data_IF_137873914173
#
_entry.id   IF_137873914173
#
_cell.length_a   1.000
_cell.length_b   1.000
_cell.length_c   1.000
_cell.angle_alpha   90.00
_cell.angle_beta   90.00
_cell.angle_gamma   90.00
#
_symmetry.space_group_name_H-M   'P 1'
#
loop_
_entity.id
_entity.type
_entity.pdbx_description
1 polymer ?
#
# COMPACT_ATOMS: atom_id res chain seq x y z
N UNK A 1 -7.75 -52.57 -42.76
CA UNK A 1 -6.42 -51.78 -42.40
C UNK A 1 -6.28 -50.65 -42.39
N UNK A 2 -6.34 -50.54 -40.56
CA UNK A 2 -5.56 -49.92 -40.23
C UNK A 2 -5.30 -48.48 -40.44
N UNK A 3 -5.31 -47.64 -39.34
CA UNK A 3 -5.46 -47.55 -37.97
C UNK A 3 -5.37 -46.05 -37.43
N UNK A 4 -6.54 -45.91 -36.26
CA UNK A 4 -6.61 -45.51 -35.31
C UNK A 4 -6.09 -43.92 -34.88
N UNK A 5 -6.77 -43.14 -34.29
CA UNK A 5 -7.33 -41.81 -33.21
C UNK A 5 -7.28 -40.81 -34.37
N UNK A 6 -8.52 -40.03 -34.55
CA UNK A 6 -9.69 -39.09 -33.57
C UNK A 6 -8.52 -38.74 -32.32
N UNK A 7 -8.20 -37.35 -32.19
CA UNK A 7 -9.08 -36.50 -31.15
C UNK A 7 -9.00 -35.42 -31.22
N UNK A 8 -9.88 -34.33 -30.84
CA UNK A 8 -10.55 -32.48 -30.20
C UNK A 8 -9.55 -31.84 -31.37
N UNK A 9 -10.73 -31.19 -31.42
CA UNK A 9 -11.71 -30.07 -31.46
C UNK A 9 -11.52 -29.39 -30.07
N UNK A 10 -11.17 -28.02 -30.02
CA UNK A 10 -11.90 -26.62 -30.38
C UNK A 10 -11.34 -25.21 -29.80
N UNK A 11 -11.41 -24.53 -30.93
CA UNK A 11 -10.74 -22.97 -30.47
C UNK A 11 -11.97 -22.12 -30.15
N UNK A 12 -12.29 -21.58 -28.92
CA UNK A 12 -13.35 -21.01 -28.15
C UNK A 12 -12.85 -19.31 -29.01
N UNK A 13 -14.10 -19.55 -29.04
CA UNK A 13 -14.13 -17.26 -30.44
C UNK A 13 -14.71 -16.93 -29.46
N UNK A 14 -14.04 -15.73 -28.43
CA UNK A 14 -14.58 -15.09 -27.29
C UNK A 14 -15.39 -13.61 -28.35
N UNK A 15 -16.16 -14.14 -29.56
CA UNK A 15 -17.13 -12.76 -29.71
C UNK A 15 -18.87 -12.61 -29.73
N UNK A 16 -19.30 -14.04 -28.93
CA UNK A 16 -20.84 -13.99 -28.91
C UNK A 16 -21.30 -13.04 -28.12
N UNK A 17 -20.86 -12.77 -26.91
CA UNK A 17 -21.60 -13.19 -25.74
C UNK A 17 -22.06 -11.35 -25.82
N UNK A 18 -21.64 -10.09 -26.72
CA UNK A 18 -21.86 -8.83 -26.67
C UNK A 18 -23.17 -8.62 -27.42
N UNK A 19 -23.36 -9.64 -28.48
CA UNK A 19 -24.61 -9.33 -29.41
C UNK A 19 -25.60 -9.44 -29.26
N UNK A 20 -26.17 -9.92 -28.24
CA UNK A 20 -27.01 -10.33 -27.86
C UNK A 20 -28.12 -9.56 -26.54
N UNK A 21 -27.20 -8.66 -26.18
CA UNK A 21 -27.67 -7.79 -24.89
C UNK A 21 -28.72 -6.61 -25.20
N UNK A 22 -28.57 -6.07 -26.51
CA UNK A 22 -29.37 -4.19 -26.68
C UNK A 22 -30.44 -4.88 -28.09
N UNK A 23 -31.50 -4.97 -27.84
CA UNK A 23 -32.95 -4.66 -28.91
C UNK A 23 -33.70 -5.22 -28.22
N UNK A 24 -34.92 -4.25 -27.54
CA UNK A 24 -36.29 -4.13 -27.47
C UNK A 24 -36.52 -3.15 -26.55
N UNK A 25 -36.42 -1.80 -27.18
CA UNK A 25 -37.50 -0.96 -26.58
C UNK A 25 -39.18 -0.68 -26.93
N UNK A 26 -39.71 -1.20 -26.44
CA UNK A 26 -41.68 -1.25 -26.43
C UNK A 26 -42.50 -0.71 -25.62
N UNK A 27 -43.14 0.30 -25.99
CA UNK A 27 -44.31 0.67 -24.72
C UNK A 27 -45.39 -0.03 -24.37
N UNK A 28 -46.00 0.12 -22.64
CA UNK A 28 -46.98 -0.21 -22.86
C UNK A 28 -47.51 -1.08 -21.73
N UNK A 29 -48.03 -0.98 -20.66
CA UNK A 29 -49.55 -1.14 -19.57
C UNK A 29 -48.91 -2.32 -18.90
N UNK A 30 -48.81 -2.13 -17.11
CA UNK A 30 -49.82 -2.26 -16.32
C UNK A 30 -49.86 -3.71 -16.46
N UNK A 31 -49.32 -4.55 -14.83
CA UNK A 31 -49.72 -6.03 -14.83
C UNK A 31 -48.86 -7.12 -13.88
N UNK A 32 -49.61 -6.42 -12.48
CA UNK A 32 -48.35 -7.91 -11.58
C UNK A 32 -48.37 -8.91 -11.61
N UNK A 33 -47.67 -9.73 -11.38
CA UNK A 33 -47.34 -11.05 -11.21
C UNK A 33 -46.68 -11.31 -12.24
N UNK A 34 -45.17 -12.12 -11.85
CA UNK A 34 -44.28 -13.06 -11.97
C UNK A 34 -43.13 -13.51 -11.61
N UNK A 35 -43.17 -13.67 -10.20
CA UNK A 35 -41.85 -14.44 -9.34
C UNK A 35 -41.77 -15.58 -9.85
N UNK A 36 -40.15 -15.49 -10.67
CA UNK A 36 -39.16 -16.60 -11.16
C UNK A 36 -38.07 -16.47 -11.48
N UNK A 37 -37.12 -17.06 -11.01
CA UNK A 37 -36.15 -17.09 -11.65
C UNK A 37 -35.44 -16.01 -12.29
N UNK A 38 -35.30 -15.00 -11.29
CA UNK A 38 -33.41 -14.88 -11.46
C UNK A 38 -32.62 -14.86 -10.22
N UNK A 39 -31.73 -15.64 -10.50
CA UNK A 39 -30.76 -16.06 -10.21
C UNK A 39 -29.76 -15.23 -9.48
N UNK A 40 -30.17 -15.25 -7.70
CA UNK A 40 -29.84 -14.40 -6.92
C UNK A 40 -28.14 -14.56 -6.90
N UNK A 41 -27.27 -13.60 -7.53
CA UNK A 41 -26.00 -13.56 -6.85
C UNK A 41 -25.56 -13.12 -5.34
N UNK A 42 -26.62 -13.40 -4.85
CA UNK A 42 -26.70 -13.24 -3.12
C UNK A 42 -26.34 -14.60 -2.29
N UNK A 43 -24.63 -14.43 -1.70
CA UNK A 43 -24.15 -15.60 -0.88
C UNK A 43 -25.24 -15.85 -0.37
N UNK A 44 -25.79 -17.82 -0.45
CA UNK A 44 -26.35 -18.09 1.16
C UNK A 44 -25.70 -17.78 2.23
N UNK A 45 -26.39 -17.11 3.48
CA UNK A 45 -25.46 -16.97 4.22
C UNK A 45 -25.16 -18.82 5.16
N UNK A 46 -24.11 -19.13 4.59
CA UNK A 46 -23.94 -20.43 5.19
C UNK A 46 -23.53 -20.44 6.71
N UNK A 47 -23.76 -21.77 7.56
CA UNK A 47 -23.67 -21.69 9.04
C UNK A 47 -22.84 -20.88 9.79
N UNK A 48 -21.64 -20.80 9.08
CA UNK A 48 -20.26 -19.66 9.09
C UNK A 48 -20.25 -18.48 10.15
N UNK A 49 -21.76 -18.11 10.24
CA UNK A 49 -21.76 -17.20 11.39
C UNK A 49 -21.38 -17.61 12.62
N UNK A 50 -21.46 -18.65 12.64
CA UNK A 50 -20.63 -18.91 14.58
C UNK A 50 -20.36 -17.76 15.05
N UNK A 51 -20.80 -17.43 15.75
CA UNK A 51 -20.26 -16.28 16.65
C UNK A 51 -18.94 -16.89 17.78
N UNK A 52 -18.53 -17.28 16.72
CA UNK A 52 -16.76 -17.82 17.41
C UNK A 52 -15.85 -16.88 17.81
N UNK A 53 -15.63 -17.07 19.05
CA UNK A 53 -14.27 -16.62 19.84
C UNK A 53 -13.11 -16.57 18.79
N UNK A 54 -12.00 -15.72 18.44
CA UNK A 54 -11.06 -15.76 17.84
C UNK A 54 -9.90 -16.71 18.57
N UNK A 55 -9.41 -17.51 17.57
CA UNK A 55 -8.18 -17.64 18.46
C UNK A 55 -6.61 -16.88 18.50
N UNK A 56 -6.08 -16.81 19.51
CA UNK A 56 -5.48 -16.40 19.71
C UNK A 56 -3.88 -15.55 19.08
N UNK A 57 -3.83 -16.37 17.88
CA UNK A 57 -3.00 -16.23 16.56
C UNK A 57 -3.95 -15.22 15.69
N UNK A 58 -5.70 -15.46 15.45
CA UNK A 58 -5.92 -14.57 14.45
C UNK A 58 -6.32 -13.40 14.78
N UNK A 59 -6.48 -13.51 16.32
CA UNK A 59 -6.30 -12.18 17.14
C UNK A 59 -5.35 -11.06 16.82
N UNK A 60 -3.91 -11.75 17.05
CA UNK A 60 -2.75 -11.58 16.66
C UNK A 60 -2.44 -10.92 15.48
N UNK A 61 -2.63 -11.32 14.54
CA UNK A 61 -2.52 -11.24 12.69
C UNK A 61 -3.62 -9.85 12.65
N UNK A 62 -4.66 -9.76 13.64
CA UNK A 62 -5.72 -8.40 13.11
C UNK A 62 -5.18 -7.27 14.09
N UNK A 63 -4.97 -7.64 15.24
CA UNK A 63 -4.23 -6.45 15.97
C UNK A 63 -2.86 -5.94 15.46
N UNK A 64 -2.03 -7.04 14.60
CA UNK A 64 -0.93 -5.94 14.35
C UNK A 64 -1.51 -5.12 12.87
N UNK A 65 -1.96 -5.77 12.33
CA UNK A 65 -2.65 -4.74 10.60
C UNK A 65 -3.43 -3.32 11.71
N UNK A 66 -4.35 -3.73 12.58
CA UNK A 66 -4.93 -2.48 12.97
C UNK A 66 -3.58 -1.19 13.76
N UNK A 67 -2.72 -2.19 14.37
CA UNK A 67 -1.31 -1.01 14.32
C UNK A 67 -1.17 -0.47 13.05
N UNK A 68 -0.57 -1.69 12.20
CA UNK A 68 -0.25 -1.00 10.81
C UNK A 68 -1.16 -0.12 10.24
N UNK A 69 -1.98 -0.03 9.73
CA UNK A 69 -3.31 0.67 9.51
C UNK A 69 -3.69 2.22 10.18
N UNK A 70 -3.33 2.05 11.84
CA UNK A 70 -3.78 3.73 11.94
C UNK A 70 -2.07 4.50 11.97
N UNK A 71 -1.08 3.43 12.07
CA UNK A 71 0.43 4.13 11.60
C UNK A 71 0.25 4.33 9.89
N UNK A 72 -0.95 3.81 9.14
CA UNK A 72 -0.54 4.44 7.64
C UNK A 72 -1.73 5.48 7.69
N UNK A 73 -2.83 5.44 8.34
CA UNK A 73 -3.65 6.67 8.22
C UNK A 73 -3.17 7.71 8.73
N UNK A 74 -1.92 7.88 9.93
CA UNK A 74 -1.71 8.54 10.56
C UNK A 74 -0.37 9.73 9.10
N UNK A 75 0.12 9.25 8.64
CA UNK A 75 0.58 9.34 7.68
C UNK A 75 -0.11 10.17 6.29
N UNK A 76 -0.90 9.73 5.78
CA UNK A 76 -1.97 9.65 4.61
C UNK A 76 -2.49 10.73 5.28
N UNK A 77 -3.43 11.53 6.33
CA UNK A 77 -3.80 12.48 7.06
C UNK A 77 -2.79 13.42 6.81
N UNK A 78 -1.42 13.49 6.95
CA UNK A 78 -0.66 14.50 6.96
C UNK A 78 -0.46 15.00 5.52
N UNK A 79 -0.41 13.70 4.40
CA UNK A 79 -0.50 14.49 2.93
C UNK A 79 -1.80 14.89 2.52
N UNK A 80 -2.99 14.27 2.93
CA UNK A 80 -4.06 14.84 2.83
C UNK A 80 -4.55 16.16 3.12
N UNK A 81 -4.22 16.72 4.47
CA UNK A 81 -3.72 18.13 5.15
C UNK A 81 -3.33 18.88 3.98
N UNK A 82 -1.64 18.65 3.35
CA UNK A 82 -1.28 19.57 2.68
C UNK A 82 -1.48 19.65 1.22
N UNK A 83 -1.49 18.23 0.53
CA UNK A 83 -1.95 18.29 -0.78
C UNK A 83 -3.02 17.18 -1.59
N UNK A 84 -4.07 16.98 -0.24
CA UNK A 84 -5.31 16.23 -0.82
C UNK A 84 -6.59 17.18 -0.95
N UNK A 85 -7.47 16.66 -1.14
CA UNK A 85 -8.77 17.93 -1.00
C UNK A 85 -9.48 18.16 0.12
N UNK A 86 -9.88 19.15 0.08
CA UNK A 86 -10.12 19.16 1.64
C UNK A 86 -11.81 19.66 1.67
N UNK A 87 -12.19 18.46 2.11
CA UNK A 87 -13.59 18.35 2.29
C UNK A 87 -14.55 17.49 3.37
N UNK A 88 -15.98 17.14 3.58
CA UNK A 88 -15.92 16.45 5.07
C UNK A 88 -15.37 15.28 4.86
N UNK A 89 -15.03 14.71 3.89
CA UNK A 89 -14.93 13.29 4.04
C UNK A 89 -13.78 13.05 4.52
N UNK A 90 -12.60 13.52 4.57
CA UNK A 90 -11.36 13.49 5.10
C UNK A 90 -10.93 14.61 5.95
N UNK A 91 -11.46 15.35 6.68
CA UNK A 91 -11.34 16.40 7.81
C UNK A 91 -10.04 16.40 8.52
N UNK A 92 -9.29 17.73 7.97
CA UNK A 92 -8.21 17.99 8.63
C UNK A 92 -7.22 19.21 8.52
N UNK A 93 -7.16 19.32 7.53
CA UNK A 93 -6.29 20.44 6.74
C UNK A 93 -7.15 21.76 6.24
N UNK A 94 -6.24 22.70 5.50
CA UNK A 94 -6.81 23.88 4.48
C UNK A 94 -5.92 23.71 3.27
N UNK A 95 -5.09 22.58 2.95
CA UNK A 95 -4.12 22.34 1.71
C UNK A 95 -3.74 23.37 1.85
N UNK A 96 -2.50 23.24 1.15
CA UNK A 96 -0.93 23.88 0.68
C UNK A 96 -0.82 24.17 -0.66
N UNK A 97 -1.46 25.37 -1.05
CA UNK A 97 -1.49 25.63 -2.52
C UNK A 97 0.11 25.15 -3.49
N UNK A 98 1.31 25.20 -2.59
CA UNK A 98 2.44 25.65 -3.84
C UNK A 98 2.92 23.91 -3.40
N UNK A 99 2.57 23.11 -2.45
CA UNK A 99 2.84 21.85 -2.33
C UNK A 99 1.96 20.72 -3.15
N UNK A 100 0.73 21.65 -3.52
CA UNK A 100 -0.39 21.25 -4.39
C UNK A 100 0.47 20.74 -5.97
N UNK A 101 0.78 21.80 -6.10
CA UNK A 101 1.47 22.27 -7.99
C UNK A 101 2.51 21.75 -7.80
N UNK A 102 3.17 21.50 -7.14
CA UNK A 102 4.48 20.29 -6.85
C UNK A 102 3.80 19.10 -7.11
N UNK A 103 3.12 18.61 -6.19
CA UNK A 103 2.82 17.37 -6.54
C UNK A 103 2.07 17.26 -8.21
N UNK A 104 1.30 18.52 -8.68
CA UNK A 104 0.86 18.02 -9.59
C UNK A 104 1.61 17.85 -11.04
N UNK A 105 2.92 18.25 -10.48
CA UNK A 105 3.75 17.78 -12.08
C UNK A 105 4.17 16.46 -11.92
N UNK A 106 3.47 15.44 -10.72
CA UNK A 106 3.79 14.09 -11.01
C UNK A 106 2.52 13.37 -11.79
N UNK A 107 1.51 14.02 -11.43
CA UNK A 107 0.20 13.51 -11.82
C UNK A 107 -1.11 15.11 -11.87
N UNK A 108 -2.46 15.07 -12.84
CA UNK A 108 -2.64 16.16 -12.32
C UNK A 108 -3.90 16.00 -11.48
N UNK A 109 -3.71 14.52 -10.84
CA UNK A 109 -5.31 13.96 -9.92
C UNK A 109 -4.35 13.52 -8.77
N UNK A 110 -2.94 13.90 -8.39
CA UNK A 110 -2.47 13.98 -7.33
C UNK A 110 -3.18 13.67 -6.01
N UNK A 111 -3.67 14.97 -5.93
CA UNK A 111 -4.84 15.49 -4.67
C UNK A 111 -6.14 14.85 -4.63
N UNK A 112 -6.40 14.14 -5.70
CA UNK A 112 -7.87 13.06 -6.02
C UNK A 112 -7.29 11.53 -4.86
N UNK A 113 -5.86 11.07 -5.94
CA UNK A 113 -5.44 9.93 -5.08
C UNK A 113 -5.04 9.44 -3.49
N UNK A 114 -4.12 10.96 -3.37
CA UNK A 114 -4.37 11.29 -1.64
C UNK A 114 -5.28 11.10 -1.32
N UNK A 115 -6.33 12.05 -1.38
CA UNK A 115 -7.31 11.93 -0.85
C UNK A 115 -8.10 10.53 -0.25
N UNK A 116 -8.56 10.10 -1.81
CA UNK A 116 -9.45 8.71 -1.42
C UNK A 116 -8.39 7.47 -0.93
N UNK A 117 -6.87 7.43 -1.07
CA UNK A 117 -6.05 6.48 0.04
C UNK A 117 -6.29 6.79 1.27
N UNK A 118 -6.30 8.36 1.72
CA UNK A 118 -6.67 8.34 3.21
C UNK A 118 -8.02 8.32 3.41
N UNK A 119 -8.81 8.22 2.87
CA UNK A 119 -10.71 7.51 3.27
C UNK A 119 -10.38 6.09 3.63
N UNK A 120 -9.80 5.12 2.59
CA UNK A 120 -9.35 3.72 2.24
C UNK A 120 -8.79 3.17 3.81
N UNK A 121 -7.48 4.32 4.35
CA UNK A 121 -7.37 4.16 5.27
C UNK A 121 -7.86 4.29 6.50
N UNK A 122 -8.47 5.16 6.60
CA UNK A 122 -9.63 5.40 8.10
C UNK A 122 -10.52 4.36 7.66
N UNK A 123 -10.86 3.97 6.89
CA UNK A 123 -12.14 2.50 6.88
C UNK A 123 -11.20 1.13 7.44
N UNK A 124 -10.18 0.87 6.76
CA UNK A 124 -9.24 0.01 7.23
C UNK A 124 -9.14 -0.12 8.53
N UNK A 125 -8.32 1.30 9.67
CA UNK A 125 -8.47 1.11 10.63
C UNK A 125 -9.61 1.03 11.84
N UNK A 126 -10.70 1.57 11.24
CA UNK A 126 -11.72 1.37 11.93
C UNK A 126 -12.24 -0.05 11.66
N UNK A 127 -12.34 -0.61 10.63
CA UNK A 127 -13.16 -1.41 10.63
C UNK A 127 -12.85 -2.91 11.19
N UNK A 128 -11.13 -2.83 11.42
CA UNK A 128 -10.41 -4.39 12.01
C UNK A 128 -10.31 -4.26 13.53
N UNK A 129 -10.17 -2.48 14.05
CA UNK A 129 -10.77 -2.43 15.47
C UNK A 129 -12.49 -2.64 15.90
N UNK A 130 -13.00 -2.81 15.21
CA UNK A 130 -14.94 -2.76 15.41
C UNK A 130 -14.59 -4.18 15.16
N UNK A 131 -14.00 -4.66 14.25
CA UNK A 131 -14.06 -6.51 14.39
C UNK A 131 -13.58 -7.19 15.76
N UNK A 132 -12.27 -6.56 16.12
CA UNK A 132 -11.69 -6.77 17.10
C UNK A 132 -12.72 -7.16 18.33
N UNK A 133 -13.19 -6.13 18.51
CA UNK A 133 -14.07 -5.23 19.61
C UNK A 133 -15.04 -6.69 19.20
N UNK A 134 -15.83 -6.68 18.44
CA UNK A 134 -17.09 -7.66 18.14
C UNK A 134 -16.60 -9.23 18.44
N UNK A 135 -15.75 -9.48 18.53
CA UNK A 135 -15.27 -10.85 18.56
C UNK A 135 -14.58 -11.01 20.17
N UNK A 136 -14.58 -9.80 20.94
CA UNK A 136 -14.67 -9.90 22.44
C UNK A 136 -12.83 -9.99 22.67
N UNK A 137 -12.12 -9.49 21.48
CA UNK A 137 -10.87 -9.37 21.61
C UNK A 137 -10.02 -8.28 21.77
N UNK A 138 -9.33 -8.16 22.31
CA UNK A 138 -7.82 -6.48 22.59
C UNK A 138 -7.98 -6.10 21.40
N UNK A 139 -8.54 -4.54 21.04
CA UNK A 139 -8.50 -3.66 20.01
C UNK A 139 -6.84 -2.55 20.27
N UNK A 140 -6.36 -2.25 19.39
CA UNK A 140 -5.28 -1.70 19.34
C UNK A 140 -5.77 0.04 19.35
N UNK A 141 -4.91 0.74 20.17
CA UNK A 141 -5.05 2.08 20.62
C UNK A 141 -3.45 3.27 20.65
N UNK A 142 -3.13 3.43 19.74
CA UNK A 142 -1.62 4.17 19.48
C UNK A 142 -1.70 5.47 19.74
N UNK A 143 -2.80 6.18 20.16
CA UNK A 143 -2.97 7.78 20.87
C UNK A 143 -2.34 7.82 22.27
N UNK A 144 -1.90 7.44 23.20
CA UNK A 144 -1.36 7.89 23.70
C UNK A 144 0.16 7.98 23.33
N UNK A 145 0.55 7.59 22.02
CA UNK A 145 2.22 7.92 21.28
C UNK A 145 2.02 9.04 20.30
N UNK A 146 0.95 9.87 20.37
CA UNK A 146 0.31 10.84 19.41
C UNK A 146 1.73 11.78 20.01
N UNK A 147 2.57 12.16 19.76
CA UNK A 147 3.57 12.89 20.63
C UNK A 147 4.34 13.94 19.54
N UNK A 148 4.51 13.51 18.44
CA UNK A 148 5.43 13.97 17.34
C UNK A 148 5.18 15.24 16.95
N UNK A 149 5.77 16.29 16.67
CA UNK A 149 5.48 17.44 16.21
C UNK A 149 5.03 17.10 14.33
N UNK A 150 3.64 17.57 14.05
CA UNK A 150 3.51 17.67 12.64
C UNK A 150 4.25 18.74 12.02
N UNK A 151 4.08 19.28 10.57
CA UNK A 151 4.01 20.49 10.15
C UNK A 151 3.54 21.69 10.60
N UNK A 152 4.45 22.81 10.44
CA UNK A 152 3.63 24.03 10.81
C UNK A 152 3.35 24.82 9.58
N UNK A 153 4.14 24.42 8.15
CA UNK A 153 3.26 25.20 6.91
C UNK A 153 1.77 25.56 7.04
N UNK A 154 1.50 26.29 6.04
CA UNK A 154 0.06 26.47 5.61
C UNK A 154 -0.56 25.25 5.29
N UNK A 155 -1.80 25.26 5.55
CA UNK A 155 -2.34 24.19 5.19
C UNK A 155 -2.32 22.64 5.75
N UNK A 156 -1.37 23.02 7.05
CA UNK A 156 -1.14 21.64 8.13
C UNK A 156 -2.19 21.94 9.66
N UNK A 157 -3.13 21.11 9.84
CA UNK A 157 -3.70 21.00 11.28
C UNK A 157 -3.01 21.38 12.18
N UNK A 158 -1.77 21.35 12.35
CA UNK A 158 -0.91 21.33 13.50
C UNK A 158 -0.62 20.21 14.61
N UNK A 159 -1.64 19.45 14.58
CA UNK A 159 -1.75 18.43 15.49
C UNK A 159 -0.68 17.50 15.60
N UNK A 160 -0.35 17.09 16.84
CA UNK A 160 0.95 15.97 17.08
C UNK A 160 0.52 14.61 16.31
N UNK A 161 1.64 13.97 15.97
CA UNK A 161 1.33 12.78 15.44
C UNK A 161 1.99 11.37 16.03
N UNK A 162 1.34 10.37 15.19
CA UNK A 162 2.58 9.12 15.64
C UNK A 162 3.33 8.83 14.56
N UNK A 163 3.41 9.49 13.22
CA UNK A 163 4.94 9.29 12.17
C UNK A 163 5.40 10.74 12.20
N UNK A 164 6.71 10.46 11.68
CA UNK A 164 7.58 11.71 11.32
C UNK A 164 8.00 11.28 9.31
N UNK A 165 7.29 12.80 8.61
CA UNK A 165 7.32 12.57 7.68
C UNK A 165 8.55 13.45 6.97
N UNK A 166 9.29 14.12 8.17
CA UNK A 166 10.50 15.17 8.03
C UNK A 166 11.76 14.80 8.07
N UNK A 167 12.13 13.29 8.45
CA UNK A 167 13.30 12.99 8.58
C UNK A 167 13.62 11.37 8.24
N UNK A 168 12.74 10.95 6.75
CA UNK A 168 13.19 9.70 6.03
C UNK A 168 14.29 9.57 5.37
N UNK A 169 14.58 8.32 5.49
CA UNK A 169 15.58 7.50 5.01
C UNK A 169 14.98 6.57 4.04
N UNK A 170 14.58 6.47 2.57
CA UNK A 170 13.82 5.76 1.81
C UNK A 170 14.60 4.96 1.10
N UNK A 171 14.32 3.43 1.32
CA UNK A 171 14.57 2.07 0.69
C UNK A 171 13.79 1.92 -0.57
N UNK A 172 14.49 2.70 -1.80
CA UNK A 172 13.24 2.77 -2.91
C UNK A 172 13.94 1.50 -4.01
N UNK A 173 14.40 0.46 -3.18
CA UNK A 173 14.77 -1.00 -4.22
C UNK A 173 13.43 -1.40 -4.60
N UNK A 174 12.72 -1.37 -3.66
CA UNK A 174 11.19 -1.84 -4.96
C UNK A 174 10.91 -1.86 -5.57
N UNK A 175 11.54 -0.47 -6.33
CA UNK A 175 11.25 -0.17 -7.80
C UNK A 175 12.15 -1.25 -8.99
N UNK A 176 13.29 -1.72 -8.40
CA UNK A 176 13.81 -3.05 -8.99
C UNK A 176 13.87 -4.16 -8.83
N UNK A 177 13.14 -4.57 -6.93
CA UNK A 177 12.88 -5.81 -6.78
C UNK A 177 11.35 -6.20 -7.81
N UNK A 178 10.48 -5.76 -8.04
CA UNK A 178 9.35 -5.10 -9.07
C UNK A 178 9.30 -5.74 -10.87
N UNK A 179 11.06 -5.52 -10.92
CA UNK A 179 11.18 -5.47 -12.67
C UNK A 179 12.33 -6.22 -12.28
N UNK A 180 13.01 -6.95 -11.55
CA UNK A 180 13.81 -8.37 -11.66
C UNK A 180 12.93 -9.26 -12.43
N UNK A 181 13.61 -10.18 -13.49
CA UNK A 181 12.82 -11.10 -13.56
C UNK A 181 13.89 -12.53 -13.38
N UNK A 182 15.08 -12.62 -12.65
CA UNK A 182 15.86 -13.17 -12.23
C UNK A 182 15.90 -13.68 -11.05
N UNK A 183 15.69 -11.96 -10.04
CA UNK A 183 15.41 -12.64 -8.50
C UNK A 183 14.33 -12.02 -7.38
N UNK A 184 14.07 -12.93 -6.44
CA UNK A 184 13.22 -13.02 -5.76
C UNK A 184 13.43 -13.25 -4.46
N UNK A 185 13.20 -11.73 -3.46
CA UNK A 185 13.81 -11.74 -2.02
C UNK A 185 13.13 -12.94 -1.03
N UNK A 186 12.42 -13.85 -1.56
CA UNK A 186 12.04 -14.91 -0.80
C UNK A 186 12.42 -15.79 -1.02
N UNK A 187 13.53 -16.21 -2.45
CA UNK A 187 14.36 -17.16 -2.83
C UNK A 187 15.93 -16.72 -2.97
N UNK A 188 16.62 -15.46 -2.59
CA UNK A 188 17.14 -14.26 -3.10
C UNK A 188 17.29 -13.51 -1.70
N UNK A 189 17.11 -13.84 -0.81
CA UNK A 189 17.37 -12.68 0.59
C UNK A 189 18.35 -11.81 1.01
N UNK A 190 19.26 -12.51 0.68
CA UNK A 190 21.05 -11.60 0.27
C UNK A 190 21.17 -11.13 -1.35
N UNK A 191 20.23 -10.62 -1.70
CA UNK A 191 20.34 -10.06 -3.15
C UNK A 191 19.69 -8.71 -2.89
N UNK A 192 20.78 -7.80 -2.93
CA UNK A 192 20.46 -6.44 -3.05
C UNK A 192 20.22 -5.96 -4.35
N UNK A 193 18.85 -5.59 -4.29
CA UNK A 193 17.99 -4.82 -5.46
C UNK A 193 18.49 -3.35 -5.49
N UNK A 194 18.93 -3.08 -6.44
CA UNK A 194 19.50 -1.46 -6.86
C UNK A 194 18.26 -0.40 -6.49
N UNK A 195 18.96 0.41 -5.81
CA UNK A 195 18.02 1.89 -5.38
C UNK A 195 17.61 2.10 -7.21
N UNK A 196 16.55 3.19 -7.19
CA UNK A 196 16.17 3.68 -8.10
C UNK A 196 16.11 5.16 -7.95
N UNK A 197 16.36 5.58 -6.48
CA UNK A 197 16.89 6.67 -6.27
C UNK A 197 18.00 6.88 -4.56
N UNK A 198 19.29 6.64 -5.17
CA UNK A 198 20.54 5.89 -4.45
C UNK A 198 20.54 7.29 -3.32
N UNK A 199 20.14 8.56 -3.40
CA UNK A 199 20.20 9.85 -2.26
C UNK A 199 19.34 9.64 -1.44
N UNK A 200 17.83 9.04 -1.82
CA UNK A 200 17.05 8.97 -0.54
C UNK A 200 17.25 7.88 0.62
N UNK A 201 18.31 7.02 -0.20
CA UNK A 201 18.64 5.65 0.68
C UNK A 201 19.66 5.80 1.76
N UNK A 202 20.18 7.40 1.62
CA UNK A 202 21.28 7.85 2.64
C UNK A 202 20.52 8.83 3.21
N UNK A 203 21.30 9.55 4.33
CA UNK A 203 20.47 10.96 5.14
C UNK A 203 19.21 10.73 5.29
N UNK A 204 18.28 12.12 5.93
CA UNK A 204 17.67 11.97 6.16
C UNK A 204 16.68 13.20 5.67
N UNK A 205 15.75 13.00 4.29
CA UNK A 205 14.94 13.78 3.71
C UNK A 205 12.95 14.36 4.40
N UNK A 206 13.10 15.31 4.13
CA UNK A 206 11.57 15.84 4.27
C UNK A 206 10.47 15.43 2.98
N UNK A 207 9.65 14.74 3.47
CA UNK A 207 8.68 14.64 2.12
C UNK A 207 7.25 15.16 2.34
N UNK A 208 6.97 16.02 3.33
CA UNK A 208 6.48 17.14 3.55
C UNK A 208 6.74 18.23 3.88
N UNK A 209 6.42 19.67 3.38
CA UNK A 209 7.16 20.85 4.18
C UNK A 209 6.67 20.94 5.25
N UNK A 210 7.92 20.90 6.00
CA UNK A 210 8.26 21.42 7.58
C UNK A 210 7.56 22.90 8.29
N UNK A 211 7.55 23.71 7.34
CA UNK A 211 7.20 24.87 7.54
C UNK A 211 7.15 26.12 6.02
N UNK A 212 5.99 26.93 6.29
CA UNK A 212 6.42 27.84 5.15
C UNK A 212 7.41 28.20 4.02
N UNK A 213 8.77 27.93 4.80
CA UNK A 213 10.02 28.73 4.58
C UNK A 213 10.82 27.44 3.44
N UNK A 214 9.97 26.17 3.45
CA UNK A 214 10.35 24.90 2.80
C UNK A 214 9.09 25.23 1.12
N UNK A 215 8.50 26.28 1.45
CA UNK A 215 7.84 26.44 -0.23
C UNK A 215 8.26 27.59 -0.53
N UNK A 216 9.65 28.10 -0.28
CA UNK A 216 9.90 29.42 -1.26
C UNK A 216 10.98 29.24 -2.31
N UNK A 217 11.57 28.03 -2.16
CA UNK A 217 12.39 27.44 -3.27
C UNK A 217 11.41 26.35 -3.97
N UNK A 218 11.18 27.13 -5.56
CA UNK A 218 10.41 25.95 -5.81
C UNK A 218 11.61 24.76 -6.67
N UNK A 219 13.05 24.61 -6.46
CA UNK A 219 13.05 23.37 -6.93
C UNK A 219 13.73 22.47 -5.23
N UNK A 220 13.48 22.83 -4.59
CA UNK A 220 13.64 22.49 -3.48
C UNK A 220 12.24 21.81 -2.96
N UNK A 221 10.93 22.26 -3.22
CA UNK A 221 9.74 22.13 -3.07
C UNK A 221 9.78 21.50 -4.16
N UNK A 222 9.69 20.81 -4.93
CA UNK A 222 9.75 19.91 -5.91
C UNK A 222 10.44 18.64 -5.21
N UNK A 223 11.97 19.07 -4.86
CA UNK A 223 12.21 17.39 -4.62
C UNK A 223 11.63 17.23 -3.40
N UNK A 224 11.20 17.73 -2.06
CA UNK A 224 10.14 17.40 -1.07
C UNK A 224 8.69 16.42 -1.78
N UNK A 225 8.04 17.35 -2.64
CA UNK A 225 7.06 16.21 -3.53
C UNK A 225 7.73 15.23 -4.11
N UNK A 226 8.69 15.02 -4.72
CA UNK A 226 9.26 13.69 -5.75
C UNK A 226 9.83 12.92 -4.28
N UNK A 227 10.23 13.44 -3.26
CA UNK A 227 10.13 12.53 -2.14
C UNK A 227 9.38 11.77 -1.64
N UNK A 228 8.10 12.92 -1.41
CA UNK A 228 7.08 11.93 -1.25
C UNK A 228 6.20 11.21 -2.34
N UNK A 229 6.56 11.27 -3.32
CA UNK A 229 6.11 10.61 -4.57
C UNK A 229 6.82 9.09 -4.54
N UNK A 230 8.31 8.85 -4.18
CA UNK A 230 8.86 8.00 -3.83
C UNK A 230 8.45 7.01 -2.04
N UNK A 231 8.11 7.96 -1.33
CA UNK A 231 7.47 7.62 -0.27
C UNK A 231 6.86 6.89 0.12
N UNK A 232 5.14 7.24 -0.28
CA UNK A 232 4.03 6.84 -0.79
C UNK A 232 4.20 4.75 -1.26
N UNK A 233 4.45 4.80 -2.57
CA UNK A 233 4.90 3.11 -2.43
C UNK A 233 5.89 2.33 -1.87
N UNK A 234 6.32 3.14 -1.23
CA UNK A 234 7.81 2.41 0.37
C UNK A 234 6.98 1.96 0.98
N UNK A 235 5.72 2.85 1.44
CA UNK A 235 4.82 2.63 2.66
C UNK A 235 3.60 1.16 2.27
N UNK A 236 2.95 2.03 0.69
CA UNK A 236 1.98 0.57 0.40
C UNK A 236 2.50 -0.95 0.04
N UNK A 237 3.76 -0.69 -0.28
CA UNK A 237 4.38 -2.14 -0.70
C UNK A 237 4.33 -3.16 0.82
N UNK A 238 4.41 -2.32 1.97
CA UNK A 238 4.58 -3.27 3.25
C UNK A 238 3.14 -3.49 3.94
N UNK A 239 1.41 -2.87 3.07
CA UNK A 239 0.17 -3.57 3.16
C UNK A 239 0.47 -4.98 2.18
N UNK A 240 0.76 -4.38 1.31
CA UNK A 240 0.73 -5.60 -0.15
C UNK A 240 1.48 -6.82 -0.10
N UNK A 241 2.82 -6.84 0.72
CA UNK A 241 3.55 -7.74 1.18
C UNK A 241 3.04 -8.38 2.38
N UNK A 242 2.49 -7.98 3.34
CA UNK A 242 2.06 -7.98 4.82
C UNK A 242 0.94 -9.10 5.11
N UNK A 243 -0.04 -8.42 4.37
CA UNK A 243 -1.65 -8.99 4.23
C UNK A 243 -1.71 -10.42 3.61
N UNK A 244 -1.28 -10.82 2.62
CA UNK A 244 -0.92 -11.88 1.73
C UNK A 244 -0.02 -12.96 2.28
N UNK A 245 0.78 -12.39 3.17
CA UNK A 245 1.78 -13.14 4.28
C UNK A 245 1.19 -13.46 5.43
N UNK A 246 0.83 -12.85 6.28
CA UNK A 246 -0.60 -13.32 7.38
C UNK A 246 -1.43 -14.01 6.70
N UNK A 247 -2.16 -13.89 5.91
CA UNK A 247 -3.21 -14.66 4.77
C UNK A 247 -2.92 -16.00 5.30
N UNK A 248 -1.88 -16.58 4.95
CA UNK A 248 -1.25 -17.74 4.80
C UNK A 248 -1.40 -18.28 6.66
N UNK A 249 -1.33 -17.40 7.50
CA UNK A 249 -0.87 -17.66 8.75
C UNK A 249 -1.99 -17.80 9.84
N UNK A 250 -3.41 -16.98 8.99
CA UNK A 250 -4.94 -17.24 9.74
C UNK A 250 -5.70 -18.39 9.72
N UNK A 251 -6.05 -18.94 10.86
CA UNK A 251 -6.86 -20.23 10.77
C UNK A 251 -8.57 -20.18 10.75
N UNK A 252 -9.06 -18.60 11.21
CA UNK A 252 -10.26 -18.54 11.21
C UNK A 252 -10.72 -17.67 10.07
N UNK A 253 -11.66 -18.66 9.22
CA UNK A 253 -11.82 -18.17 7.53
C UNK A 253 -12.50 -17.18 7.31
N UNK A 254 -13.00 -16.12 8.83
CA UNK A 254 -13.43 -14.77 8.59
C UNK A 254 -12.13 -13.67 8.42
N UNK A 255 -11.27 -14.48 9.24
CA UNK A 255 -9.70 -13.34 9.43
C UNK A 255 -8.96 -13.31 7.91
N UNK A 256 -8.86 -14.90 7.24
CA UNK A 256 -8.63 -15.10 6.15
C UNK A 256 -9.10 -14.10 4.74
N UNK A 257 -10.68 -14.21 5.10
CA UNK A 257 -11.57 -13.10 4.43
C UNK A 257 -11.21 -11.83 4.49
N UNK A 258 -11.15 -11.27 6.02
CA UNK A 258 -10.57 -9.85 6.09
C UNK A 258 -8.82 -9.78 5.28
N UNK A 259 -8.01 -10.31 5.47
CA UNK A 259 -6.62 -9.76 5.33
C UNK A 259 -6.33 -10.13 3.59
N UNK A 260 -7.38 -10.76 3.04
CA UNK A 260 -7.61 -11.51 1.55
C UNK A 260 -8.20 -10.51 1.06
N UNK A 261 -9.00 -9.84 1.83
CA UNK A 261 -9.65 -8.52 1.34
C UNK A 261 -9.45 -7.33 1.42
N UNK A 262 -8.41 -6.88 2.21
CA UNK A 262 -7.82 -5.62 2.46
C UNK A 262 -6.34 -5.96 1.57
N UNK A 263 -5.58 -6.89 1.58
CA UNK A 263 -4.40 -6.90 0.86
C UNK A 263 -4.94 -6.48 -0.60
N UNK A 264 -5.42 -6.75 -1.56
CA UNK A 264 -5.93 -6.59 -3.06
C UNK A 264 -6.04 -4.51 -3.06
N UNK A 265 -6.36 -4.34 -2.00
CA UNK A 265 -7.01 -2.85 -1.83
C UNK A 265 -5.31 -2.21 -1.89
N UNK A 266 -4.50 -2.40 -0.63
CA UNK A 266 -3.39 -2.16 -0.46
C UNK A 266 -2.38 -2.37 -2.00
N UNK A 267 -2.67 -3.69 -2.40
CA UNK A 267 -2.31 -3.65 -3.95
C UNK A 267 -2.25 -2.34 -5.30
N UNK A 268 -4.02 -1.96 -4.76
CA UNK A 268 -3.92 -1.19 -6.08
C UNK A 268 -3.35 0.14 -5.56
N UNK A 269 -3.45 0.56 -4.61
CA UNK A 269 -2.71 1.59 -3.65
C UNK A 269 -1.31 1.85 -4.29
N UNK A 270 -0.52 0.12 -4.00
CA UNK A 270 0.76 0.23 -4.20
C UNK A 270 0.87 0.67 -5.86
N UNK A 271 0.31 -0.02 -6.41
CA UNK A 271 0.24 -0.34 -8.09
C UNK A 271 -0.10 1.39 -8.48
N UNK A 272 -0.70 2.26 -8.12
CA UNK A 272 -0.89 3.72 -8.40
C UNK A 272 -0.13 4.43 -7.74
N UNK A 273 0.63 4.16 -6.79
CA UNK A 273 1.62 5.18 -6.24
C UNK A 273 3.28 5.07 -6.77
N UNK A 274 3.37 3.21 -7.20
CA UNK A 274 4.30 2.61 -7.95
C UNK A 274 4.35 3.42 -9.24
N UNK A 275 3.61 3.66 -10.10
CA UNK A 275 2.92 4.42 -11.53
C UNK A 275 3.50 6.30 -10.96
N UNK A 276 2.95 6.47 -10.16
CA UNK A 276 3.08 8.05 -9.89
C UNK A 276 4.32 8.46 -9.49
N UNK A 277 5.08 7.62 -8.70
CA UNK A 277 6.76 7.97 -8.48
C UNK A 277 7.65 7.75 -9.64
N UNK A 278 7.17 7.18 -10.36
CA UNK A 278 7.93 6.98 -12.32
C UNK A 278 7.75 8.78 -12.69
N UNK A 279 6.91 9.48 -12.37
CA UNK A 279 6.66 10.81 -12.96
C UNK A 279 7.75 11.96 -12.64
N UNK A 280 8.43 11.83 -11.66
CA UNK A 280 9.32 12.73 -10.59
C UNK A 280 10.04 12.75 -12.18
N UNK A 281 10.62 14.38 -11.62
CA UNK A 281 11.09 15.19 -13.14
C UNK A 281 12.39 14.99 -12.37
N UNK A 282 13.83 14.85 -13.26
CA UNK A 282 15.06 15.02 -12.48
C UNK A 282 15.49 15.82 -12.41
N UNK A 283 15.80 15.88 -11.13
CA UNK A 283 16.30 17.21 -10.33
C UNK A 283 17.55 16.90 -9.25
N UNK A 284 18.23 18.34 -8.87
CA UNK A 284 18.72 17.56 -7.05
C UNK A 284 19.10 19.23 -6.84
N UNK A 285 18.31 18.99 -5.47
CA UNK A 285 18.22 20.22 -4.35
C UNK A 285 19.33 19.51 -3.30
N UNK A 286 19.57 20.67 -2.51
CA UNK A 286 19.98 20.36 -1.04
C UNK A 286 18.99 21.06 -0.12
N UNK A 287 18.56 20.51 1.25
CA UNK A 287 17.84 21.07 2.09
C UNK A 287 18.50 22.09 2.35
N UNK A 288 17.73 23.24 2.92
CA UNK A 288 18.62 24.93 3.26
C UNK A 288 18.75 24.28 4.98
N UNK A 289 18.20 23.43 5.29
CA UNK A 289 17.52 23.24 7.22
C UNK A 289 18.97 22.24 7.38
N UNK A 290 18.93 21.08 6.88
CA UNK A 290 19.79 19.89 7.33
C UNK A 290 21.28 19.89 6.58
N UNK A 291 21.33 20.97 5.34
CA UNK A 291 22.72 20.59 4.45
C UNK A 291 22.61 18.88 3.57
N UNK A 292 21.37 18.40 3.90
CA UNK A 292 21.43 16.98 3.17
C UNK A 292 21.13 17.69 1.67
N UNK A 293 21.83 16.49 0.50
CA UNK A 293 21.43 16.48 -0.64
C UNK A 293 20.34 15.47 -1.28
N UNK A 294 19.79 15.46 -2.44
CA UNK A 294 19.09 14.15 -2.74
C UNK A 294 18.96 15.00 -4.27
N UNK A 295 19.17 13.98 -5.23
CA UNK A 295 19.40 13.87 -6.29
C UNK A 295 18.79 12.83 -7.29
N UNK A 296 17.37 13.39 -7.75
CA UNK A 296 16.57 12.56 -8.37
C UNK A 296 17.35 12.57 -10.45
N UNK A 297 17.40 11.10 -10.44
CA UNK A 297 18.43 11.13 -12.03
C UNK A 297 17.30 10.82 -13.19
N UNK A 298 17.58 11.07 -13.94
CA UNK A 298 16.68 10.22 -15.37
C UNK A 298 16.54 9.22 -15.16
N UNK A 299 15.97 7.90 -14.89
CA UNK A 299 15.78 6.45 -14.38
C UNK A 299 15.63 6.05 -16.29
N UNK A 300 15.52 6.82 -17.40
CA UNK A 300 15.41 6.12 -18.33
C UNK A 300 16.56 6.22 -18.82
N UNK A 301 17.34 6.50 -18.35
CA UNK A 301 18.72 7.41 -19.09
C UNK A 301 20.34 6.65 -18.27
N UNK A 302 20.82 6.31 -19.26
CA UNK A 302 22.39 5.33 -18.79
C UNK A 302 22.92 6.49 -17.22
N UNK A 303 23.36 5.79 -16.58
CA UNK A 303 23.88 4.57 -16.25
C UNK A 303 22.57 3.60 -15.84
N UNK A 304 21.53 4.16 -15.41
CA UNK A 304 20.21 3.73 -15.36
C UNK A 304 19.16 3.71 -16.87
N UNK A 305 17.89 3.45 -17.18
CA UNK A 305 17.32 2.79 -18.37
C UNK A 305 17.32 0.87 -18.03
N UNK A 306 16.60 1.03 -19.29
CA UNK A 306 16.07 -1.24 -19.37
C UNK A 306 15.26 -1.41 -18.47
N UNK A 307 15.00 -2.93 -18.81
CA UNK A 307 13.46 -2.89 -17.93
C UNK A 307 13.58 -2.82 -16.37
N UNK A 308 14.99 -2.85 -15.81
CA UNK A 308 14.53 -2.80 -14.18
C UNK A 308 14.49 -1.37 -13.71
N UNK A 309 14.43 0.04 -14.58
CA UNK A 309 14.45 1.16 -14.11
C UNK A 309 13.77 2.16 -15.45
N UNK A 310 12.72 1.45 -16.16
CA UNK A 310 12.49 2.22 -17.24
C UNK A 310 10.76 2.63 -16.48
N UNK A 311 10.46 3.74 -16.49
CA UNK A 311 9.71 4.20 -16.01
C UNK A 311 8.28 4.14 -16.06
N UNK A 312 7.99 3.78 -17.86
CA UNK A 312 6.66 3.34 -18.07
C UNK A 312 6.11 1.46 -18.15
N UNK A 313 6.99 0.49 -17.65
CA UNK A 313 7.35 -0.55 -17.17
C UNK A 313 6.53 -0.71 -15.93
N UNK A 314 4.88 -0.23 -15.73
CA UNK A 314 4.18 -0.03 -14.34
C UNK A 314 3.88 -1.73 -14.07
N UNK A 315 3.66 -2.75 -14.72
CA UNK A 315 3.57 -4.26 -14.18
C UNK A 315 4.48 -4.65 -13.77
N UNK A 316 4.40 -5.84 -12.90
CA UNK A 316 5.69 -6.38 -11.99
C UNK A 316 6.38 -7.63 -13.24
N UNK A 317 7.30 -7.68 -13.22
CA UNK A 317 8.25 -8.61 -14.20
C UNK A 317 8.08 -10.35 -13.61
N UNK A 318 7.81 -11.06 -14.39
CA UNK A 318 7.96 -12.01 -13.79
C UNK A 318 8.96 -12.46 -13.68
N UNK A 319 8.99 -13.53 -12.24
CA UNK A 319 10.29 -13.92 -11.39
C UNK A 319 10.33 -15.34 -11.42
N UNK A 320 11.40 -16.06 -10.57
CA UNK A 320 11.15 -17.20 -10.18
C UNK A 320 10.07 -17.20 -9.02
N UNK A 321 9.34 -18.09 -8.93
CA UNK A 321 8.64 -18.33 -7.30
C UNK A 321 8.14 -19.78 -6.90
N UNK A 322 8.57 -20.21 -5.77
CA UNK A 322 8.86 -21.30 -4.72
C UNK A 322 9.59 -22.30 -5.50
N UNK A 323 10.53 -22.14 -6.61
CA UNK A 323 11.35 -22.67 -6.65
C UNK A 323 11.88 -21.96 -8.66
N UNK A 324 13.36 -22.06 -8.56
CA UNK A 324 13.24 -21.92 -10.18
C UNK A 324 13.73 -22.84 -10.63
N UNK A 325 13.33 -24.27 -10.91
CA UNK A 325 12.58 -25.26 -12.06
C UNK A 325 10.96 -25.16 -12.11
N UNK A 326 10.11 -24.39 -11.48
CA UNK A 326 8.93 -24.16 -12.34
C UNK A 326 9.44 -22.55 -13.19
N UNK A 327 8.36 -22.38 -14.47
CA UNK A 327 8.52 -21.35 -15.33
C UNK A 327 8.40 -19.90 -14.23
N UNK A 328 8.91 -18.93 -14.39
CA UNK A 328 8.89 -17.91 -14.11
C UNK A 328 6.83 -17.36 -13.54
N UNK A 329 6.86 -16.72 -12.64
CA UNK A 329 5.51 -16.14 -12.72
C UNK A 329 5.31 -14.26 -11.79
N UNK A 330 4.50 -13.89 -12.08
CA UNK A 330 4.09 -12.80 -12.12
C UNK A 330 3.88 -12.25 -10.79
N UNK A 331 4.26 -11.82 -9.71
CA UNK A 331 3.86 -12.06 -8.24
C UNK A 331 3.84 -10.90 -7.77
N UNK A 332 3.26 -10.70 -6.19
CA UNK A 332 3.95 -9.90 -5.00
C UNK A 332 4.71 -10.28 -4.67
N UNK A 333 6.06 -9.59 -4.02
CA UNK A 333 6.85 -10.02 -3.35
C UNK A 333 7.63 -9.46 -2.38
N UNK A 334 8.15 -9.48 -1.14
CA UNK A 334 8.11 -10.89 -0.88
C UNK A 334 6.43 -11.45 -0.31
N UNK A 335 6.50 -13.19 -0.42
CA UNK A 335 5.61 -13.43 0.22
C UNK A 335 5.56 -14.18 1.31
N UNK A 336 7.06 -14.72 1.47
CA UNK A 336 7.03 -15.72 2.69
C UNK A 336 7.20 -15.29 4.36
N UNK A 337 6.53 -16.21 5.30
CA UNK A 337 5.40 -15.60 6.21
C UNK A 337 6.42 -15.35 7.03
N UNK A 338 7.49 -16.04 7.29
CA UNK A 338 8.76 -15.66 8.50
C UNK A 338 9.16 -14.67 8.79
N UNK A 339 8.61 -13.78 10.14
CA UNK A 339 9.09 -12.71 10.58
C UNK A 339 8.31 -11.51 9.83
N UNK A 340 7.58 -11.70 9.08
CA UNK A 340 7.07 -10.68 8.40
C UNK A 340 6.50 -9.32 9.28
N UNK A 341 5.51 -9.86 10.00
CA UNK A 341 5.36 -8.36 10.97
C UNK A 341 6.50 -7.92 11.74
N UNK A 342 7.39 -8.65 12.48
CA UNK A 342 8.95 -8.02 13.08
C UNK A 342 9.55 -7.26 11.23
N UNK A 343 9.73 -7.46 10.03
CA UNK A 343 9.76 -7.06 9.21
C UNK A 343 9.77 -6.12 8.94
N UNK A 344 8.30 -5.53 9.13
CA UNK A 344 7.34 -4.33 8.93
C UNK A 344 8.15 -3.52 9.81
N UNK A 345 7.97 -4.05 11.39
CA UNK A 345 8.64 -2.81 12.36
C UNK A 345 9.53 -2.19 11.75
N UNK A 346 10.67 -3.31 11.77
CA UNK A 346 11.83 -3.06 11.66
C UNK A 346 12.01 -1.90 9.97
N UNK A 347 11.60 -2.27 9.16
CA UNK A 347 11.81 -1.32 7.93
C UNK A 347 11.04 -0.21 7.92
N UNK A 348 9.68 -0.19 8.87
CA UNK A 348 9.33 1.62 8.98
C UNK A 348 10.10 2.44 10.01
N UNK A 349 10.93 1.40 10.64
CA UNK A 349 11.91 1.87 12.09
C UNK A 349 13.21 2.36 11.52
N UNK A 350 13.56 1.28 10.59
CA UNK A 350 14.59 1.92 9.47
C UNK A 350 14.73 3.37 8.91
N UNK A 351 13.39 3.47 8.23
CA UNK A 351 13.16 4.39 7.19
C UNK A 351 13.05 6.23 8.27
N UNK A 352 12.53 5.76 9.64
CA UNK A 352 12.97 6.78 10.09
C UNK A 352 11.71 7.40 10.70
N UNK A 353 10.62 7.29 10.01
CA UNK A 353 8.72 7.45 10.26
C UNK A 353 8.69 7.55 11.78
N UNK A 354 9.19 6.45 12.59
CA UNK A 354 9.18 7.03 14.33
C UNK A 354 10.28 7.69 15.16
N UNK A 355 11.08 8.76 14.25
CA UNK A 355 11.83 9.11 15.37
C UNK A 355 10.96 10.25 16.14
N UNK A 356 11.71 10.33 17.06
CA UNK A 356 11.19 10.90 18.52
C UNK A 356 10.19 9.98 18.83
N UNK A 357 9.92 8.88 18.98
CA UNK A 357 8.62 8.11 19.62
C UNK A 357 9.70 7.51 20.71
N UNK A 358 8.84 7.40 21.86
CA UNK A 358 9.38 6.77 23.30
C UNK A 358 9.31 5.03 23.26
N UNK A 359 10.87 4.84 24.12
CA UNK A 359 10.74 3.25 23.83
C UNK A 359 9.45 2.46 24.20
N UNK A 360 8.58 2.95 24.59
CA UNK A 360 7.41 1.98 25.13
C UNK A 360 6.64 1.68 23.57
N UNK A 361 6.89 2.57 22.86
CA UNK A 361 6.26 2.71 21.62
C UNK A 361 6.48 1.57 20.20
N UNK A 362 7.85 1.15 20.82
CA UNK A 362 8.66 0.10 19.48
C UNK A 362 8.42 -0.71 20.64
N UNK A 363 8.51 -1.35 22.22
CA UNK A 363 7.92 -2.19 22.83
C UNK A 363 6.71 -2.87 22.62
N UNK A 364 5.75 -1.85 22.28
CA UNK A 364 4.33 -2.10 22.05
C UNK A 364 4.23 -2.77 20.84
N UNK A 365 4.80 -1.90 19.43
CA UNK A 365 5.06 -2.81 18.14
C UNK A 365 5.74 -3.54 17.83
N UNK A 366 6.93 -4.47 18.54
CA UNK A 366 7.40 -5.41 18.76
C UNK A 366 6.54 -6.25 19.36
N UNK A 367 5.79 -6.37 20.63
CA UNK A 367 4.68 -7.44 21.08
C UNK A 367 3.98 -7.56 19.86
N UNK A 368 3.52 -6.77 19.56
CA UNK A 368 2.28 -6.79 18.26
C UNK A 368 2.68 -7.47 17.07
N UNK A 369 4.27 -7.27 16.64
CA UNK A 369 4.89 -8.16 15.67
C UNK A 369 4.94 -9.48 15.91
N UNK A 370 5.58 -9.71 17.33
CA UNK A 370 6.06 -10.75 18.11
C UNK A 370 4.70 -11.66 17.68
N UNK A 371 3.64 -11.42 18.88
CA UNK A 371 2.56 -12.15 18.92
C UNK A 371 2.00 -12.64 17.38
N UNK A 372 1.77 -11.59 16.21
CA UNK A 372 1.47 -11.89 15.16
C UNK A 372 2.75 -12.79 14.31
N UNK A 373 3.58 -12.61 14.29
CA UNK A 373 4.71 -13.80 14.09
C UNK A 373 4.96 -14.98 14.67
N UNK A 374 4.29 -14.98 15.57
CA UNK A 374 3.65 -16.77 16.32
C UNK A 374 2.72 -17.35 15.78
N UNK A 375 1.62 -16.70 15.50
CA UNK A 375 0.36 -17.35 14.87
C UNK A 375 0.84 -18.45 13.83
N UNK A 376 0.27 -19.86 13.88
CA UNK A 376 0.09 -20.31 13.04
C UNK A 376 -1.21 -20.95 12.09
N UNK A 377 -0.99 -21.01 11.42
CA UNK A 377 -2.72 -22.15 10.42
C UNK A 377 -2.22 -23.59 11.15
N UNK A 378 -3.03 -23.26 11.83
CA UNK A 378 -3.71 -24.94 12.42
C UNK A 378 -3.68 -25.71 11.24
N UNK A 379 -3.41 -26.81 11.62
CA UNK A 379 -3.29 -28.50 10.72
C UNK A 379 -4.54 -28.95 10.83
#
# INVERSE_FOLDING_TARGET
MENVWSSMKTAINRRSFVKNGLTAAGAATVGAGLLANGSSAVAEKGPEEHSGRLTPGDAALLRFAAAAEILETDFWVQYNELGGIQDSEVPGGSGNPAYTEALEVLDEDMAVYIHDNTDDEFTHQNFLNAYLASKGADTVNLEPFRTLPGSTATGSSGKLRLTNLAQLTLDTSWWTRYRSSTHNPDLDPNFKFPQAIPTLAVGQHTAIPRTDADTADPNFLQAIANTAAFHFPTIEQGGNSLYPSMAQRATHVEVLRILISIGPTETMHFQTWSDKAGNAPPLTAVDPVTGVSVTFPDLNSPPFGGEDFQTNLIMPEPCPFLSRKLPPCSIIRPTETKGIAMGVVNFLTAMGLFIGQPPAFFELLKDLAEDADEARRGR
#
